data_IF_870110860176
#
_entry.id   IF_870110860176
#
_cell.length_a   1.000
_cell.length_b   1.000
_cell.length_c   1.000
_cell.angle_alpha   90.00
_cell.angle_beta   90.00
_cell.angle_gamma   90.00
#
_symmetry.space_group_name_H-M   'P 1'
#
loop_
_entity.id
_entity.type
_entity.pdbx_description
1 polymer ?
#
# COMPACT_ATOMS: atom_id res chain seq x y z
N UNK A 1 29.01 -28.78 27.61
CA UNK A 1 28.91 -27.72 26.59
C UNK A 1 27.77 -27.85 25.97
N UNK A 2 26.32 -27.19 26.23
CA UNK A 2 25.00 -27.41 25.61
C UNK A 2 24.65 -26.35 24.80
N UNK A 3 24.40 -27.35 23.50
CA UNK A 3 24.26 -26.34 22.31
C UNK A 3 22.82 -25.07 22.63
N UNK A 4 21.98 -25.50 23.31
CA UNK A 4 21.07 -24.84 23.82
C UNK A 4 21.35 -23.35 24.43
N UNK A 5 22.76 -23.60 25.37
CA UNK A 5 23.21 -22.45 25.67
C UNK A 5 23.57 -21.38 24.74
N UNK A 6 23.90 -21.96 23.87
CA UNK A 6 24.49 -20.71 22.66
C UNK A 6 23.21 -20.08 21.96
N UNK A 7 22.24 -21.03 21.56
CA UNK A 7 21.13 -20.92 21.01
C UNK A 7 20.56 -19.41 22.01
N UNK A 8 20.25 -19.82 23.31
CA UNK A 8 20.09 -18.47 24.30
C UNK A 8 20.95 -17.79 24.03
N UNK A 9 22.12 -17.63 24.28
CA UNK A 9 22.75 -16.21 24.06
C UNK A 9 22.41 -15.07 22.59
N UNK A 10 22.55 -16.16 21.58
CA UNK A 10 22.28 -15.53 20.36
C UNK A 10 20.23 -14.61 20.36
N UNK A 11 19.53 -15.47 21.27
CA UNK A 11 18.50 -14.91 21.46
C UNK A 11 18.26 -13.88 22.17
N UNK A 12 18.84 -13.50 23.29
CA UNK A 12 19.04 -12.08 23.98
C UNK A 12 20.04 -11.16 23.71
N UNK A 13 20.68 -11.02 22.77
CA UNK A 13 22.20 -9.52 22.87
C UNK A 13 21.07 -8.77 23.09
N UNK A 14 21.02 -8.09 23.70
CA UNK A 14 20.52 -6.96 24.21
C UNK A 14 20.93 -5.56 23.66
N UNK A 15 19.90 -5.51 22.69
CA UNK A 15 20.59 -4.29 21.80
C UNK A 15 20.57 -3.11 22.41
N UNK A 16 22.11 -2.95 23.17
CA UNK A 16 22.41 -2.09 23.52
C UNK A 16 22.10 -0.37 23.71
N UNK A 17 20.82 0.14 24.14
CA UNK A 17 20.40 1.91 24.16
C UNK A 17 21.33 2.85 23.65
N UNK A 18 22.62 2.51 23.79
CA UNK A 18 23.99 2.88 23.00
C UNK A 18 24.44 2.92 21.85
N UNK A 19 24.26 1.99 21.38
CA UNK A 19 24.43 1.19 19.68
C UNK A 19 23.18 2.06 19.35
N UNK A 20 22.05 1.60 19.66
CA UNK A 20 20.56 2.35 18.51
C UNK A 20 21.03 3.69 18.50
N UNK A 21 21.40 4.72 19.99
CA UNK A 21 21.33 6.09 19.85
C UNK A 21 22.91 6.51 19.10
N UNK A 22 23.83 5.44 18.83
CA UNK A 22 24.78 5.79 18.35
C UNK A 22 24.37 5.37 16.37
N UNK A 23 23.43 4.63 16.48
CA UNK A 23 23.18 4.71 14.75
C UNK A 23 22.04 5.42 14.69
N UNK A 24 21.17 6.18 15.20
CA UNK A 24 20.38 7.53 15.30
C UNK A 24 21.10 8.73 14.95
N UNK A 25 22.75 9.13 15.94
CA UNK A 25 23.47 10.18 15.98
C UNK A 25 24.17 9.87 14.55
N UNK A 26 24.56 8.71 14.40
CA UNK A 26 25.57 8.97 13.11
C UNK A 26 24.81 9.37 11.58
N UNK A 27 23.62 8.07 11.60
CA UNK A 27 22.53 8.47 10.26
C UNK A 27 22.14 9.58 10.31
N UNK A 28 21.55 10.87 11.20
CA UNK A 28 21.25 12.02 11.95
C UNK A 28 22.79 13.05 11.15
N UNK A 29 23.23 12.99 11.07
CA UNK A 29 24.59 13.57 11.01
C UNK A 29 24.71 13.67 9.25
N UNK A 30 24.67 12.11 8.97
CA UNK A 30 25.16 11.90 7.31
C UNK A 30 24.07 12.43 6.26
N UNK A 31 22.76 12.42 6.59
CA UNK A 31 21.73 12.83 6.52
C UNK A 31 21.82 14.36 6.61
N UNK A 32 22.42 15.24 7.61
CA UNK A 32 22.42 16.68 8.06
C UNK A 32 23.27 16.99 7.40
N UNK A 33 24.95 16.48 6.91
CA UNK A 33 25.75 16.77 5.81
C UNK A 33 25.23 16.44 4.30
N UNK A 34 24.49 16.22 3.81
CA UNK A 34 23.56 16.10 2.94
C UNK A 34 24.08 15.07 1.69
N UNK A 35 24.54 13.51 2.39
CA UNK A 35 24.22 12.47 2.46
C UNK A 35 23.53 11.40 1.62
N UNK A 36 22.65 12.05 0.79
CA UNK A 36 20.81 11.51 1.07
C UNK A 36 20.92 10.54 -0.12
N UNK A 37 21.17 9.00 0.62
CA UNK A 37 20.67 8.29 -0.60
C UNK A 37 20.13 8.53 -1.87
N UNK A 38 21.05 8.24 -2.94
CA UNK A 38 20.16 8.50 -4.09
C UNK A 38 18.60 8.33 -4.90
N UNK A 39 18.01 7.09 -3.59
CA UNK A 39 17.25 6.72 -3.50
C UNK A 39 15.92 5.97 -2.77
N UNK A 40 16.03 7.26 -1.95
CA UNK A 40 15.73 7.23 -0.56
C UNK A 40 14.61 8.67 -0.66
N UNK A 41 13.80 8.68 -1.76
CA UNK A 41 12.61 9.14 -2.09
C UNK A 41 11.54 8.24 -1.40
N UNK A 42 10.83 8.45 -0.55
CA UNK A 42 9.64 7.93 -0.45
C UNK A 42 9.14 8.59 -0.82
N UNK A 43 8.70 8.04 -2.47
CA UNK A 43 7.20 9.01 -2.94
C UNK A 43 6.16 8.23 -1.76
N UNK A 44 5.62 9.42 -1.30
CA UNK A 44 4.23 9.35 -0.70
C UNK A 44 3.45 8.66 -1.63
N UNK A 45 3.06 7.21 -1.64
CA UNK A 45 2.14 7.19 -2.23
C UNK A 45 1.02 7.91 -1.75
N UNK A 46 0.84 8.62 -2.78
CA UNK A 46 -0.86 9.10 -2.64
C UNK A 46 -1.54 7.82 -2.56
N UNK A 47 -2.22 7.12 -1.76
CA UNK A 47 -3.19 6.37 -2.15
C UNK A 47 -4.30 7.37 -2.10
N UNK A 48 -4.09 7.72 -3.31
CA UNK A 48 -5.57 8.34 -3.94
C UNK A 48 -6.47 6.61 -3.34
N UNK A 49 -7.40 7.02 -2.81
CA UNK A 49 -8.53 6.01 -2.90
C UNK A 49 -8.76 5.67 -3.82
N UNK A 50 -9.42 4.22 -4.63
CA UNK A 50 -10.41 3.79 -5.49
C UNK A 50 -10.80 4.73 -6.25
N UNK A 51 -9.89 5.17 -7.67
CA UNK A 51 -10.68 6.20 -8.22
C UNK A 51 -12.15 5.70 -9.12
N UNK A 52 -13.09 5.90 -8.92
CA UNK A 52 -14.25 5.02 -9.06
C UNK A 52 -14.06 5.84 -10.82
N UNK A 53 -14.44 4.93 -11.91
CA UNK A 53 -14.44 5.64 -13.47
C UNK A 53 -15.50 6.01 -13.30
N UNK A 54 -15.53 7.26 -14.20
CA UNK A 54 -17.07 7.60 -14.67
C UNK A 54 -17.10 7.68 -16.03
N UNK A 55 -17.78 6.70 -16.40
CA UNK A 55 -18.38 6.72 -17.99
C UNK A 55 -19.37 7.58 -18.59
N UNK A 56 -19.40 8.55 -19.75
CA UNK A 56 -20.28 9.59 -20.27
C UNK A 56 -20.96 9.10 -21.93
N UNK A 57 -21.72 9.27 -21.58
CA UNK A 57 -22.15 8.82 -23.12
C UNK A 57 -23.47 8.28 -23.20
N UNK A 58 -24.55 8.10 -24.80
CA UNK A 58 -25.52 7.21 -24.66
C UNK A 58 -25.25 5.55 -24.76
N UNK A 59 -24.20 5.17 -24.84
CA UNK A 59 -24.03 3.75 -24.67
C UNK A 59 -22.83 3.17 -24.08
N UNK A 60 -23.02 2.30 -23.44
CA UNK A 60 -21.73 1.75 -21.91
C UNK A 60 -21.73 0.10 -22.72
N UNK A 61 -19.95 0.17 -22.09
CA UNK A 61 -19.90 -1.45 -22.11
C UNK A 61 -19.48 -1.61 -20.58
N UNK A 62 -20.15 -2.53 -20.19
CA UNK A 62 -20.77 -3.31 -19.07
C UNK A 62 -20.14 -4.60 -18.69
N UNK A 63 -18.70 -5.04 -18.38
CA UNK A 63 -18.41 -6.66 -18.06
C UNK A 63 -18.56 -6.52 -16.98
N UNK A 64 -19.72 -7.86 -16.84
CA UNK A 64 -20.06 -8.11 -14.98
C UNK A 64 -18.98 -9.71 -14.70
N UNK A 65 -17.98 -9.61 -13.83
CA UNK A 65 -17.46 -10.41 -13.69
C UNK A 65 -17.07 -10.74 -11.93
N UNK A 66 -17.19 -11.79 -11.62
CA UNK A 66 -16.79 -12.01 -10.16
C UNK A 66 -15.10 -11.60 -9.85
N UNK A 67 -14.96 -10.56 -8.87
CA UNK A 67 -13.55 -10.66 -8.57
C UNK A 67 -13.24 -10.69 -7.17
N UNK A 68 -12.10 -11.08 -7.07
CA UNK A 68 -11.51 -11.16 -5.55
C UNK A 68 -11.62 -9.91 -4.77
N UNK A 69 -11.70 -9.47 -4.01
CA UNK A 69 -11.86 -8.08 -3.07
C UNK A 69 -11.27 -8.00 -1.79
N UNK A 70 -10.67 -7.08 -1.16
CA UNK A 70 -10.59 -6.94 0.34
C UNK A 70 -10.64 -5.70 0.67
N UNK A 71 -11.78 -5.72 1.23
CA UNK A 71 -11.93 -4.22 2.25
C UNK A 71 -12.09 -3.43 3.57
N UNK A 72 -12.37 -4.97 4.40
CA UNK A 72 -12.52 -5.47 5.32
C UNK A 72 -11.22 -5.91 6.16
N UNK A 73 -10.24 -6.00 5.88
CA UNK A 73 -8.96 -7.15 5.62
C UNK A 73 -9.44 -8.52 5.35
N UNK A 74 -10.53 -9.19 4.98
CA UNK A 74 -10.87 -10.24 4.65
C UNK A 74 -10.95 -10.39 2.67
N UNK A 75 -10.45 -11.88 2.53
CA UNK A 75 -10.77 -11.70 0.79
C UNK A 75 -11.95 -11.94 0.68
N UNK A 76 -12.74 -11.94 -0.05
CA UNK A 76 -14.17 -12.20 -0.47
C UNK A 76 -14.18 -11.60 -2.31
N UNK A 77 -15.33 -12.75 -2.81
CA UNK A 77 -15.56 -12.68 -4.56
C UNK A 77 -17.16 -11.71 -4.03
N UNK A 78 -16.84 -10.58 -4.79
CA UNK A 78 -17.91 -9.46 -5.39
C UNK A 78 -17.83 -9.77 -6.65
N UNK A 79 -18.81 -9.26 -6.94
CA UNK A 79 -19.59 -8.99 -8.70
C UNK A 79 -18.88 -7.75 -8.93
N UNK A 80 -17.96 -7.66 -9.56
CA UNK A 80 -17.14 -6.79 -10.25
C UNK A 80 -17.69 -5.85 -11.55
N UNK A 81 -18.00 -4.63 -11.96
CA UNK A 81 -18.42 -4.19 -13.51
C UNK A 81 -17.23 -3.25 -13.86
N UNK A 82 -16.75 -3.71 -15.04
CA UNK A 82 -15.33 -3.08 -15.51
C UNK A 82 -14.39 -3.65 -15.26
N UNK A 83 -14.31 -4.28 -13.68
CA UNK A 83 -13.21 -4.53 -12.83
C UNK A 83 -13.14 -4.00 -11.80
N UNK A 84 -14.14 -2.75 -11.39
CA UNK A 84 -14.29 -1.88 -10.36
C UNK A 84 -15.74 -2.83 -9.57
N UNK A 85 -15.23 -2.12 -8.11
CA UNK A 85 -15.55 -2.48 -6.95
C UNK A 85 -15.91 -1.26 -5.80
N UNK A 86 -16.61 -0.10 -5.52
CA UNK A 86 -17.71 -0.49 -6.43
C UNK A 86 -17.58 -0.39 -7.85
N UNK A 87 -18.78 -0.28 -8.67
CA UNK A 87 -18.72 -0.16 -10.22
C UNK A 87 -18.67 0.96 -10.85
N UNK A 88 -18.77 1.32 -11.66
CA UNK A 88 -18.81 2.70 -12.51
C UNK A 88 -19.51 3.79 -12.92
N UNK A 89 -19.63 4.51 -12.53
CA UNK A 89 -20.34 5.88 -12.35
C UNK A 89 -20.97 5.94 -13.43
N UNK A 90 -22.31 5.80 -14.15
CA UNK A 90 -22.34 6.23 -15.44
C UNK A 90 -23.12 7.70 -15.67
N UNK A 91 -23.15 8.70 -16.25
CA UNK A 91 -23.57 10.05 -16.90
C UNK A 91 -23.49 10.46 -17.85
N UNK A 92 -25.08 10.38 -17.78
CA UNK A 92 -25.99 10.99 -19.14
C UNK A 92 -26.22 12.54 -18.98
N UNK A 93 -27.05 12.99 -19.78
CA UNK A 93 -27.83 13.93 -20.13
C UNK A 93 -29.36 13.94 -19.83
N UNK A 94 -30.37 14.78 -19.10
CA UNK A 94 -31.58 14.47 -19.70
C UNK A 94 -31.94 14.50 -20.77
N UNK A 95 -32.98 13.89 -21.48
CA UNK A 95 -33.41 13.74 -22.61
C UNK A 95 -32.79 12.32 -23.51
N UNK A 96 -31.25 12.05 -22.50
CA UNK A 96 -30.75 11.13 -23.79
C UNK A 96 -31.48 9.75 -23.62
N UNK A 97 -31.50 8.78 -24.45
CA UNK A 97 -31.90 7.22 -24.62
C UNK A 97 -30.51 6.95 -24.32
N UNK A 98 -30.61 5.65 -23.13
CA UNK A 98 -29.14 5.36 -22.97
C UNK A 98 -29.45 3.66 -22.84
#
# INVERSE_FOLDING_TARGET
MDLEQLLLELETLPMERRRFVKGMAVGGALLGLGMMPRGLSAAATTSSGPQIPVLRGTKFNLTIAPQQVNFTGKVRTATAVNGHVPGPILRWREGDTV
#
